data_IF_489035832461
#
_entry.id   IF_489035832461
#
_cell.length_a   1.000
_cell.length_b   1.000
_cell.length_c   1.000
_cell.angle_alpha   90.00
_cell.angle_beta   90.00
_cell.angle_gamma   90.00
#
_symmetry.space_group_name_H-M   'P 1'
#
loop_
_entity.id
_entity.type
_entity.pdbx_description
1 polymer ?
#
# COMPACT_ATOMS: atom_id res chain seq x y z
N UNK A 1 -16.19 -4.44 12.93
CA UNK A 1 -15.87 -5.39 12.89
C UNK A 1 -15.65 -6.07 14.13
N UNK A 2 -16.70 -7.47 14.14
CA UNK A 2 -17.38 -8.26 15.66
C UNK A 2 -16.29 -8.07 16.30
N UNK A 3 -16.69 -8.14 17.59
CA UNK A 3 -15.39 -8.60 18.96
C UNK A 3 -14.90 -9.55 18.44
N UNK A 4 -15.53 -10.51 18.14
CA UNK A 4 -14.79 -11.57 17.95
C UNK A 4 -13.62 -12.13 16.45
N UNK A 5 -14.27 -11.39 15.05
CA UNK A 5 -13.40 -11.78 14.20
C UNK A 5 -12.13 -11.90 13.86
N UNK A 6 -11.73 -11.07 15.17
CA UNK A 6 -10.21 -10.87 14.66
C UNK A 6 -9.62 -12.48 15.67
N UNK A 7 -10.16 -13.16 16.48
CA UNK A 7 -9.36 -14.28 16.91
C UNK A 7 -9.33 -15.03 16.03
N UNK A 8 -9.71 -15.28 14.33
CA UNK A 8 -9.73 -16.49 13.69
C UNK A 8 -8.61 -15.61 12.49
N UNK A 9 -7.60 -16.46 12.74
CA UNK A 9 -6.10 -16.24 11.70
C UNK A 9 -6.05 -16.41 10.49
N UNK A 10 -7.17 -16.87 9.84
CA UNK A 10 -7.52 -16.92 8.43
C UNK A 10 -8.40 -16.09 8.25
N UNK A 11 -8.80 -15.30 8.98
CA UNK A 11 -9.46 -13.59 8.68
C UNK A 11 -8.38 -12.95 7.85
N UNK A 12 -6.98 -12.88 8.33
CA UNK A 12 -5.73 -11.95 8.04
C UNK A 12 -4.74 -13.01 6.61
N UNK A 13 -5.01 -13.87 6.05
CA UNK A 13 -4.60 -14.69 5.14
C UNK A 13 -4.34 -13.56 4.14
N UNK A 14 -4.99 -12.84 3.82
CA UNK A 14 -4.78 -11.93 2.49
C UNK A 14 -3.84 -10.89 3.03
N UNK A 15 -3.97 -10.58 4.26
CA UNK A 15 -2.25 -9.77 4.28
C UNK A 15 -0.73 -10.35 3.73
N UNK A 16 -0.95 -11.49 3.34
CA UNK A 16 0.53 -12.46 3.22
C UNK A 16 0.62 -11.63 1.59
N UNK A 17 -0.25 -11.11 0.69
CA UNK A 17 -0.22 -11.15 -0.69
C UNK A 17 -0.44 -9.63 -0.59
N UNK A 18 -0.13 -8.60 0.70
CA UNK A 18 -0.30 -7.43 0.42
C UNK A 18 1.02 -6.89 0.29
N UNK A 19 0.98 -5.70 -0.84
CA UNK A 19 2.34 -4.92 -1.05
C UNK A 19 2.24 -3.95 0.18
N UNK A 20 3.49 -3.21 0.03
CA UNK A 20 4.00 -2.32 1.18
C UNK A 20 2.69 -1.18 1.75
N UNK A 21 2.59 -0.17 0.15
CA UNK A 21 1.20 0.71 0.09
C UNK A 21 0.32 -0.19 0.58
N UNK A 22 -0.73 -1.55 0.38
CA UNK A 22 -1.65 -1.77 0.80
C UNK A 22 -1.43 -2.44 2.34
N UNK A 23 -0.23 -3.02 2.62
CA UNK A 23 -0.05 -3.10 4.12
C UNK A 23 0.07 -1.48 5.19
N UNK A 24 -0.10 -0.38 4.50
CA UNK A 24 0.37 1.14 5.15
C UNK A 24 -0.96 1.05 5.21
N UNK A 25 -2.45 0.89 4.13
CA UNK A 25 -3.65 1.17 4.19
C UNK A 25 -4.20 0.50 5.42
N UNK A 26 -3.76 -0.88 5.54
CA UNK A 26 -4.50 -1.51 7.07
C UNK A 26 -3.96 -1.24 7.74
N UNK A 27 -2.92 -0.68 8.32
CA UNK A 27 -2.73 -0.10 9.22
C UNK A 27 -3.23 1.56 9.54
N UNK A 28 -3.22 2.58 8.49
CA UNK A 28 -3.95 3.19 8.82
C UNK A 28 -5.31 3.35 8.83
N UNK A 29 -6.24 2.75 8.01
CA UNK A 29 -7.75 2.64 8.18
C UNK A 29 -7.76 2.01 10.22
N UNK A 30 -7.34 1.65 10.68
CA UNK A 30 -7.11 0.89 12.13
C UNK A 30 -6.90 2.55 13.26
N UNK A 31 -6.71 3.21 12.26
CA UNK A 31 -6.30 4.77 13.08
C UNK A 31 -7.48 5.12 13.55
N UNK A 32 -7.78 5.29 14.96
CA UNK A 32 -9.02 5.57 15.53
C UNK A 32 -9.76 7.44 15.25
N UNK A 33 -8.21 8.46 15.02
CA UNK A 33 -8.76 9.69 14.35
C UNK A 33 -8.96 9.51 13.22
N UNK A 34 -7.80 8.92 12.20
CA UNK A 34 -8.36 8.48 10.96
C UNK A 34 -10.24 8.19 10.49
N UNK A 35 -10.49 7.26 11.37
CA UNK A 35 -11.83 7.36 11.56
C UNK A 35 -12.75 7.96 11.84
N UNK A 36 -12.16 8.71 13.08
CA UNK A 36 -13.04 9.67 13.27
C UNK A 36 -13.38 11.12 11.91
N UNK A 37 -12.02 11.48 11.61
CA UNK A 37 -12.37 12.45 10.40
C UNK A 37 -13.20 11.86 9.17
N UNK A 38 -13.17 10.81 9.08
CA UNK A 38 -13.54 10.11 7.65
C UNK A 38 -15.38 10.18 8.46
N UNK A 39 -15.45 10.07 9.50
CA UNK A 39 -17.25 10.50 9.75
C UNK A 39 -17.22 11.73 9.84
N UNK A 40 -16.56 12.71 10.43
CA UNK A 40 -17.02 13.80 10.16
C UNK A 40 -16.73 15.01 8.86
N UNK A 41 -16.47 13.58 7.72
CA UNK A 41 -16.68 14.22 6.14
C UNK A 41 -15.39 14.89 5.36
N UNK A 42 -14.31 15.48 6.68
CA UNK A 42 -13.09 15.90 5.74
C UNK A 42 -13.15 15.66 5.10
N UNK A 43 -13.37 17.30 3.80
CA UNK A 43 -12.68 17.09 2.81
C UNK A 43 -10.96 18.08 2.53
N UNK A 44 -10.76 18.58 3.46
CA UNK A 44 -9.29 18.89 3.08
C UNK A 44 -8.52 18.25 4.38
N UNK A 45 -7.71 17.05 3.95
CA UNK A 45 -7.04 15.99 4.63
C UNK A 45 -5.20 17.02 4.27
N UNK A 46 -5.15 17.66 4.12
CA UNK A 46 -4.37 18.61 3.34
C UNK A 46 -3.00 18.46 4.80
N UNK A 47 -2.03 17.56 4.83
CA UNK A 47 -0.73 17.97 5.73
C UNK A 47 -1.41 17.05 7.02
N UNK A 48 -2.42 16.15 7.47
CA UNK A 48 -2.43 15.29 8.33
C UNK A 48 -2.66 14.00 7.38
N UNK A 49 -3.26 13.39 7.06
CA UNK A 49 -2.97 12.28 6.37
C UNK A 49 -2.32 12.14 4.91
N UNK A 50 -1.36 11.21 4.35
CA UNK A 50 -0.56 11.08 3.19
C UNK A 50 -1.83 10.12 2.25
N UNK A 51 -2.76 11.07 2.34
CA UNK A 51 -4.16 10.53 1.04
C UNK A 51 -4.33 12.01 0.56
N UNK A 52 -4.50 12.15 -0.86
CA UNK A 52 -5.30 13.11 -1.25
C UNK A 52 -7.03 12.88 -1.00
N UNK A 53 -7.38 11.74 -1.12
CA UNK A 53 -8.36 12.08 -0.51
C UNK A 53 -8.78 10.90 0.47
N UNK A 54 -9.68 11.15 1.80
CA UNK A 54 -10.35 9.76 2.80
C UNK A 54 -10.62 8.50 2.26
N UNK A 55 -10.07 7.27 2.53
CA UNK A 55 -10.69 6.39 1.75
C UNK A 55 -11.80 5.87 3.17
N UNK A 56 -13.30 4.87 2.43
CA UNK A 56 -13.73 4.03 3.83
C UNK A 56 -12.59 3.49 4.34
N UNK A 57 -12.37 4.19 5.91
CA UNK A 57 -11.57 2.53 6.39
C UNK A 57 -12.37 0.85 7.18
N UNK A 58 -13.59 1.25 6.39
CA UNK A 58 -14.05 -0.18 6.58
C UNK A 58 -13.90 -0.77 5.50
N UNK A 59 -13.46 -0.89 4.31
CA UNK A 59 -12.58 -1.57 3.64
C UNK A 59 -11.51 -2.06 3.68
N UNK A 60 -10.59 -3.13 3.45
CA UNK A 60 -9.81 -3.76 3.23
C UNK A 60 -8.97 -2.95 2.10
N UNK A 61 -7.57 -3.69 2.39
CA UNK A 61 -6.97 -3.17 1.22
C UNK A 61 -7.23 -4.32 -0.13
N UNK A 62 -7.93 -5.26 -0.29
CA UNK A 62 -8.30 -5.68 -1.45
C UNK A 62 -9.34 -4.58 -2.26
N UNK A 63 -9.89 -4.36 -1.74
CA UNK A 63 -11.39 -3.52 -1.76
C UNK A 63 -11.05 -2.08 -1.97
N UNK A 64 -10.36 -1.39 -1.41
CA UNK A 64 -9.91 -0.12 -0.88
C UNK A 64 -8.67 0.57 -2.17
N UNK A 65 -9.21 1.62 -2.41
CA UNK A 65 -8.26 2.27 -3.06
C UNK A 65 -7.75 3.16 -2.64
N UNK A 66 -7.13 3.56 -1.67
CA UNK A 66 -6.34 4.75 -0.96
C UNK A 66 -5.04 5.69 -1.74
N UNK A 67 -5.41 6.70 -2.41
CA UNK A 67 -5.02 7.74 -3.30
C UNK A 67 -3.80 8.29 -2.34
N UNK A 68 -2.78 7.83 -2.29
CA UNK A 68 -1.64 8.23 -1.28
C UNK A 68 -1.21 9.23 -2.19
N UNK A 69 -0.61 10.85 -1.32
CA UNK A 69 -0.13 11.44 -1.93
C UNK A 69 1.15 11.60 -2.65
N UNK A 70 1.64 11.59 -3.58
CA UNK A 70 2.60 11.70 -4.20
C UNK A 70 3.98 12.68 -3.47
N UNK A 71 5.03 11.87 -4.19
CA UNK A 71 6.33 13.24 -3.82
C UNK A 71 6.42 13.28 -5.44
N UNK A 72 6.77 14.53 -5.54
CA UNK A 72 7.28 14.91 -6.79
C UNK A 72 8.27 14.13 -7.63
N UNK A 73 8.86 13.75 -6.76
CA UNK A 73 10.51 13.19 -7.29
C UNK A 73 10.35 11.42 -7.01
N UNK A 74 9.19 11.15 -6.73
CA UNK A 74 8.55 9.44 -6.93
C UNK A 74 7.81 9.10 -8.08
N UNK A 75 7.27 10.50 -9.00
CA UNK A 75 6.33 10.62 -10.02
C UNK A 75 6.41 10.22 -10.85
N UNK A 76 6.20 9.29 -11.73
CA UNK A 76 6.20 9.04 -13.07
C UNK A 76 4.52 9.70 -14.12
N UNK A 77 5.31 10.38 -14.65
CA UNK A 77 4.21 11.51 -15.80
C UNK A 77 4.21 11.29 -16.87
N UNK A 78 2.95 10.78 -17.51
CA UNK A 78 3.27 10.50 -19.12
C UNK A 78 2.64 11.48 -19.78
N UNK A 79 3.27 12.64 -20.56
CA UNK A 79 2.68 13.94 -21.25
C UNK A 79 2.79 13.50 -22.46
N UNK A 80 2.08 14.35 -23.30
CA UNK A 80 2.31 14.49 -24.88
C UNK A 80 3.26 14.82 -25.35
N UNK A 81 3.64 14.64 -26.48
CA UNK A 81 5.27 15.04 -26.55
C UNK A 81 5.12 14.92 -28.06
N UNK A 82 5.34 16.88 -28.83
CA UNK A 82 5.39 16.99 -30.35
C UNK A 82 6.11 16.22 -30.96
N UNK A 83 7.62 15.74 -30.55
CA UNK A 83 8.68 15.84 -31.67
C UNK A 83 8.91 14.38 -31.22
N UNK A 84 8.55 13.26 -31.94
CA UNK A 84 8.67 11.99 -31.61
C UNK A 84 8.98 11.27 -33.22
N UNK A 85 9.91 10.19 -33.14
CA UNK A 85 10.19 9.83 -34.21
C UNK A 85 8.91 8.92 -34.68
N UNK A 86 8.73 8.52 -36.20
CA UNK A 86 7.57 7.79 -36.61
C UNK A 86 7.40 6.17 -36.17
N UNK A 87 8.65 6.11 -35.14
CA UNK A 87 8.55 4.81 -34.76
C UNK A 87 8.18 4.71 -33.37
N UNK A 88 8.46 5.93 -32.58
CA UNK A 88 7.18 5.88 -30.95
C UNK A 88 6.00 5.41 -31.07
N UNK A 89 6.26 4.76 -29.91
CA UNK A 89 4.63 4.23 -29.34
C UNK A 89 3.74 5.15 -28.84
N UNK A 90 2.30 5.19 -29.18
CA UNK A 90 1.01 6.01 -28.93
C UNK A 90 0.47 5.52 -27.67
N UNK A 91 -0.24 6.53 -27.24
CA UNK A 91 -0.54 6.12 -25.97
C UNK A 91 -1.89 5.93 -25.83
N UNK A 92 -2.20 4.58 -25.28
CA UNK A 92 -2.97 3.50 -24.95
C UNK A 92 -3.53 3.08 -23.78
N UNK A 93 -4.26 4.29 -23.16
CA UNK A 93 -5.08 3.71 -22.02
C UNK A 93 -5.16 2.65 -21.24
N UNK A 94 -5.78 1.64 -22.36
CA UNK A 94 -6.36 0.18 -22.92
C UNK A 94 -5.48 -0.87 -22.82
N UNK A 95 -4.33 -0.42 -23.00
CA UNK A 95 -3.01 -1.28 -22.85
C UNK A 95 -2.41 -1.28 -21.84
N UNK A 96 -2.53 -0.75 -20.70
CA UNK A 96 -2.08 -0.16 -19.10
C UNK A 96 -2.90 -2.25 -19.14
N UNK A 97 -2.23 -2.88 -18.34
CA UNK A 97 -2.30 -4.02 -17.74
C UNK A 97 -3.47 -3.84 -16.86
N UNK A 98 -3.75 -5.08 -16.38
CA UNK A 98 -5.28 -5.11 -15.43
C UNK A 98 -6.68 -4.70 -15.11
N UNK A 99 -7.03 -4.44 -14.04
CA UNK A 99 -7.81 -2.92 -13.52
C UNK A 99 -7.52 -2.00 -13.47
N UNK A 100 -8.13 -1.03 -14.19
CA UNK A 100 -7.40 0.36 -14.24
C UNK A 100 -8.89 1.23 -13.18
N UNK A 101 -8.20 2.22 -12.32
CA UNK A 101 -9.07 3.46 -12.07
C UNK A 101 -8.64 4.63 -12.43
N UNK A 102 -9.32 5.55 -12.76
CA UNK A 102 -8.81 6.70 -13.65
C UNK A 102 -9.49 8.11 -12.23
N UNK A 103 -8.75 8.80 -11.82
CA UNK A 103 -9.23 9.82 -10.71
C UNK A 103 -8.37 11.49 -11.21
N UNK A 104 -9.15 12.13 -11.60
CA UNK A 104 -8.72 13.39 -11.39
C UNK A 104 -7.76 14.07 -10.03
N UNK A 105 -7.10 14.49 -9.71
CA UNK A 105 -6.04 15.17 -8.68
C UNK A 105 -6.52 16.66 -7.89
N UNK A 106 -7.24 16.98 -9.20
CA UNK A 106 -7.47 18.46 -9.62
C UNK A 106 -6.31 19.60 -10.36
N UNK A 107 -5.57 18.46 -10.69
CA UNK A 107 -4.28 19.07 -11.95
C UNK A 107 -3.62 18.16 -13.21
N UNK A 108 -4.08 16.49 -12.36
CA UNK A 108 -3.56 15.65 -13.32
C UNK A 108 -5.06 14.60 -13.42
N UNK A 109 -4.67 13.91 -14.32
CA UNK A 109 -5.18 12.18 -14.05
C UNK A 109 -4.09 11.23 -13.31
N UNK A 110 -4.66 10.82 -12.68
CA UNK A 110 -3.78 9.65 -11.83
C UNK A 110 -4.64 8.02 -12.49
N UNK A 111 -3.82 8.00 -13.00
CA UNK A 111 -4.12 6.35 -13.30
C UNK A 111 -3.62 5.24 -12.52
N UNK A 112 -4.56 4.55 -11.48
CA UNK A 112 -3.86 3.37 -10.67
C UNK A 112 -4.18 2.08 -11.45
N UNK A 113 -3.70 1.02 -11.84
CA UNK A 113 -3.59 -0.33 -12.31
C UNK A 113 -3.38 -1.25 -11.34
N UNK A 114 -4.08 -2.44 -11.32
CA UNK A 114 -4.05 -3.61 -10.49
C UNK A 114 -4.25 -5.00 -11.25
N UNK A 115 -2.51 -5.86 -11.10
CA UNK A 115 -2.90 -6.67 -11.20
C UNK A 115 -2.18 -7.43 -10.69
N UNK A 116 -3.09 -8.45 -10.10
CA UNK A 116 -2.98 -9.51 -8.88
C UNK A 116 -2.85 -8.90 -7.67
N UNK A 117 -1.64 -9.03 -7.06
CA UNK A 117 -1.04 -8.07 -5.48
C UNK A 117 -0.97 -6.76 -6.24
N UNK A 118 -0.25 -6.16 -7.25
CA UNK A 118 0.56 -5.34 -7.42
C UNK A 118 -0.15 -4.18 -8.13
N UNK A 119 -0.17 -3.15 -7.48
CA UNK A 119 -1.09 -1.59 -7.65
C UNK A 119 0.29 -0.80 -8.21
N UNK A 120 -0.13 -0.28 -9.45
CA UNK A 120 0.67 0.47 -10.02
C UNK A 120 0.07 2.18 -10.18
N UNK A 121 0.88 2.72 -10.10
CA UNK A 121 0.30 4.08 -10.43
C UNK A 121 0.95 5.32 -10.92
N UNK A 122 0.41 5.84 -12.20
CA UNK A 122 1.14 6.90 -12.81
C UNK A 122 0.30 8.10 -13.24
N UNK A 123 0.90 9.34 -13.48
CA UNK A 123 0.06 10.57 -13.56
C UNK A 123 0.21 10.72 -15.16
N UNK A 124 -0.87 11.46 -15.69
CA UNK A 124 -0.93 11.19 -17.36
C UNK A 124 -2.03 12.70 -16.98
N UNK A 125 -1.08 13.51 -18.49
CA UNK A 125 -1.87 14.60 -18.57
C UNK A 125 -2.77 14.69 -18.95
N UNK A 126 -3.43 15.56 -18.35
CA UNK A 126 -5.67 15.52 -18.86
C UNK A 126 -5.71 16.18 -20.33
N UNK A 127 -4.26 16.42 -21.25
CA UNK A 127 -4.54 16.63 -22.60
C UNK A 127 -3.79 15.70 -23.43
N UNK A 128 -3.75 14.85 -22.31
CA UNK A 128 -2.81 13.41 -23.59
C UNK A 128 -3.95 12.68 -24.48
N UNK A 129 -4.07 12.86 -25.74
CA UNK A 129 -5.25 12.08 -25.89
C UNK A 129 -4.44 10.19 -26.31
N UNK A 130 -6.26 9.61 -26.21
CA UNK A 130 -5.45 8.12 -27.10
C UNK A 130 -4.83 8.52 -28.72
N UNK A 131 -3.68 7.51 -28.80
CA UNK A 131 -3.30 7.59 -29.90
C UNK A 131 -2.28 8.82 -30.15
N UNK A 132 -2.00 9.69 -29.44
CA UNK A 132 -1.41 10.73 -29.31
C UNK A 132 0.19 10.09 -28.94
N UNK A 133 1.36 10.65 -29.81
CA UNK A 133 2.36 10.59 -29.23
C UNK A 133 2.96 11.16 -28.08
N UNK A 134 3.84 10.37 -26.98
CA UNK A 134 4.05 10.82 -25.46
C UNK A 134 5.71 10.32 -25.22
N UNK A 135 5.70 11.12 -24.49
CA UNK A 135 6.84 10.71 -23.40
C UNK A 135 6.89 10.82 -21.78
N UNK A 136 7.77 10.38 -21.49
CA UNK A 136 7.70 10.48 -19.72
C UNK A 136 8.80 11.60 -19.32
N UNK A 137 7.90 12.49 -18.04
CA UNK A 137 8.39 13.16 -17.50
C UNK A 137 8.92 12.54 -15.98
N UNK A 138 9.81 13.09 -15.56
CA UNK A 138 10.29 12.45 -14.61
C UNK A 138 11.47 13.87 -13.71
N UNK A 139 10.87 13.83 -12.69
CA UNK A 139 10.91 15.45 -11.75
C UNK A 139 12.58 14.79 -11.48
N UNK A 140 13.53 15.75 -11.67
CA UNK A 140 14.62 15.53 -11.40
C UNK A 140 14.73 16.15 -10.09
N UNK A 141 15.93 15.28 -9.16
CA UNK A 141 15.73 15.52 -7.90
C UNK A 141 17.24 16.32 -7.82
N UNK A 142 17.59 17.13 -6.65
CA UNK A 142 18.86 17.80 -6.67
C UNK A 142 20.13 16.66 -6.53
N UNK A 143 19.47 15.12 -6.15
CA UNK A 143 20.62 14.11 -6.09
C UNK A 143 20.08 13.35 -7.77
N UNK A 144 21.09 13.31 -8.19
CA UNK A 144 21.17 12.04 -9.34
C UNK A 144 20.71 10.25 -8.63
N UNK A 145 19.42 10.13 -8.99
CA UNK A 145 19.07 8.51 -8.43
C UNK A 145 18.86 7.85 -9.78
N UNK A 146 19.37 6.62 -9.68
CA UNK A 146 18.48 5.67 -10.78
C UNK A 146 17.13 5.66 -11.23
N UNK A 147 16.80 5.55 -11.82
CA UNK A 147 15.18 5.58 -12.43
C UNK A 147 14.65 4.02 -11.31
N UNK A 148 13.71 4.31 -10.45
CA UNK A 148 12.95 3.53 -9.75
C UNK A 148 13.07 2.05 -10.47
N UNK A 149 13.15 0.94 -10.12
CA UNK A 149 12.64 -0.34 -10.97
C UNK A 149 11.11 -0.86 -11.31
N UNK A 150 10.32 0.14 -10.50
CA UNK A 150 9.05 0.57 -10.49
C UNK A 150 8.68 0.67 -11.79
N UNK A 151 9.24 1.78 -12.47
CA UNK A 151 9.37 2.43 -13.13
C UNK A 151 10.01 2.03 -14.49
N UNK A 152 10.82 1.15 -14.55
CA UNK A 152 11.46 0.13 -15.60
C UNK A 152 10.05 -1.23 -15.55
N UNK A 153 9.47 -1.57 -14.37
CA UNK A 153 8.26 -2.57 -14.47
C UNK A 153 6.98 -1.90 -15.20
N UNK A 154 6.95 -0.73 -15.02
CA UNK A 154 5.86 -0.18 -15.62
C UNK A 154 6.47 0.24 -16.89
N UNK A 155 7.17 0.29 -17.60
CA UNK A 155 8.01 0.60 -18.87
C UNK A 155 7.89 -0.80 -19.66
N UNK A 156 8.21 -2.34 -18.90
CA UNK A 156 8.23 -2.98 -19.50
C UNK A 156 6.86 -3.48 -19.55
N UNK A 157 5.88 -3.52 -18.82
CA UNK A 157 4.12 -3.89 -18.63
C UNK A 157 3.82 -3.13 -19.99
N UNK A 158 4.18 -1.92 -19.78
CA UNK A 158 3.23 -1.05 -21.36
C UNK A 158 3.55 -1.38 -22.58
N UNK A 159 5.19 -1.89 -22.69
CA UNK A 159 6.20 -2.48 -23.89
C UNK A 159 5.45 -3.84 -24.11
N UNK A 160 4.92 -4.94 -23.22
CA UNK A 160 5.26 -6.00 -23.26
C UNK A 160 4.06 -6.45 -23.54
N UNK A 161 2.72 -5.68 -22.88
CA UNK A 161 1.39 -5.99 -22.81
C UNK A 161 1.63 -7.94 -22.07
N UNK A 162 2.38 -7.61 -20.99
CA UNK A 162 2.23 -8.89 -20.50
C UNK A 162 1.88 -8.92 -18.88
N UNK A 163 0.32 -9.53 -18.79
CA UNK A 163 0.23 -9.39 -17.12
C UNK A 163 1.19 -9.68 -16.41
N UNK A 164 1.65 -11.01 -16.95
CA UNK A 164 2.78 -11.48 -15.56
C UNK A 164 4.17 -10.97 -15.36
N UNK A 165 4.17 -9.74 -16.06
CA UNK A 165 4.97 -9.31 -16.24
C UNK A 165 5.47 -8.35 -14.11
N UNK A 166 4.11 -8.26 -13.35
CA UNK A 166 3.76 -7.48 -12.45
C UNK A 166 3.43 -8.28 -11.69
N UNK A 167 3.88 -10.11 -11.43
CA UNK A 167 4.25 -11.06 -10.32
C UNK A 167 4.67 -10.41 -9.08
N UNK A 168 4.04 -10.09 -8.12
CA UNK A 168 4.79 -9.63 -6.89
C UNK A 168 5.10 -11.11 -6.16
N UNK A 169 6.29 -11.35 -5.54
CA UNK A 169 6.59 -12.55 -4.73
C UNK A 169 6.27 -12.20 -3.54
N UNK A 170 5.84 -13.17 -2.74
CA UNK A 170 5.17 -13.08 -1.52
C UNK A 170 6.47 -12.25 -0.66
N UNK A 171 6.08 -11.61 0.34
CA UNK A 171 7.28 -11.21 1.03
C UNK A 171 7.72 -11.41 2.75
N UNK A 172 8.55 -11.87 2.57
CA UNK A 172 9.40 -12.88 3.88
C UNK A 172 9.17 -12.24 5.40
N UNK A 173 8.47 -11.12 5.46
CA UNK A 173 7.84 -9.91 6.65
C UNK A 173 6.33 -10.05 6.12
N UNK A 174 5.56 -11.04 5.45
CA UNK A 174 4.23 -11.07 5.13
C UNK A 174 3.78 -11.50 6.73
N UNK A 175 4.15 -12.65 7.16
CA UNK A 175 3.52 -13.74 8.63
C UNK A 175 3.81 -12.51 9.41
N UNK A 176 4.82 -11.91 9.60
CA UNK A 176 5.19 -11.06 10.94
C UNK A 176 3.95 -9.75 11.12
N UNK A 177 3.47 -9.30 9.38
CA UNK A 177 2.61 -8.43 9.00
C UNK A 177 1.28 -9.09 9.24
N UNK A 178 1.01 -10.06 8.96
CA UNK A 178 -0.54 -10.84 9.36
C UNK A 178 -0.67 -10.83 10.84
N UNK A 179 0.30 -11.35 11.56
CA UNK A 179 0.45 -11.61 13.08
C UNK A 179 0.08 -9.96 14.04
N UNK A 180 0.63 -9.08 13.22
CA UNK A 180 0.49 -7.62 14.20
C UNK A 180 -0.58 -7.29 13.80
N UNK A 181 -0.86 -7.53 12.41
CA UNK A 181 -2.71 -6.76 12.25
C UNK A 181 -3.54 -7.33 13.01
N UNK A 182 -3.39 -8.91 13.62
CA UNK A 182 -4.03 -9.97 14.50
C UNK A 182 -4.13 -9.32 15.61
N UNK A 183 -2.85 -9.08 16.15
CA UNK A 183 -2.47 -8.44 17.87
C UNK A 183 -3.09 -7.19 17.72
N UNK A 184 -3.23 -5.95 16.89
CA UNK A 184 -3.22 -4.43 16.62
C UNK A 184 -4.77 -5.12 16.96
N UNK A 185 -5.52 -5.44 16.21
CA UNK A 185 -6.82 -5.77 16.00
C UNK A 185 -7.60 -6.28 17.49
N UNK A 186 -7.50 -6.97 18.19
CA UNK A 186 -7.14 -8.29 19.62
C UNK A 186 -7.25 -6.88 20.61
N UNK A 187 -6.32 -5.93 20.74
CA UNK A 187 -5.89 -4.42 21.45
C UNK A 187 -7.20 -3.98 21.31
N UNK A 188 -7.51 -3.59 20.28
CA UNK A 188 -8.65 -2.16 19.83
C UNK A 188 -10.02 -3.13 19.92
N UNK A 189 -10.14 -3.85 20.00
CA UNK A 189 -10.87 -4.88 20.86
C UNK A 189 -10.88 -4.87 22.11
N UNK A 190 -10.00 -4.44 23.23
CA UNK A 190 -9.85 -4.41 24.18
C UNK A 190 -9.74 -5.66 25.07
N UNK A 191 -8.98 -6.73 24.13
CA UNK A 191 -8.52 -7.68 24.60
C UNK A 191 -7.40 -7.71 25.58
N UNK A 192 -7.05 -9.28 25.91
CA UNK A 192 -5.87 -9.21 27.00
C UNK A 192 -4.53 -9.55 26.21
N UNK A 193 -3.73 -9.32 26.42
CA UNK A 193 -2.46 -10.13 25.94
C UNK A 193 -2.26 -11.35 26.27
N UNK A 194 -3.08 -12.34 27.33
CA UNK A 194 -3.52 -13.58 27.29
C UNK A 194 -4.15 -13.79 25.72
N UNK A 195 -5.36 -13.30 25.55
CA UNK A 195 -6.30 -13.66 24.38
C UNK A 195 -6.23 -13.19 23.63
N UNK A 196 -5.31 -12.14 22.93
CA UNK A 196 -3.93 -11.99 21.97
C UNK A 196 -3.10 -13.07 21.63
N UNK A 197 -2.61 -13.59 22.29
CA UNK A 197 -2.05 -15.04 22.49
C UNK A 197 -2.22 -16.15 22.18
N UNK A 198 -3.53 -16.14 22.90
CA UNK A 198 -4.34 -17.80 22.54
C UNK A 198 -5.11 -17.88 20.91
N UNK A 199 -5.35 -16.38 20.04
CA UNK A 199 -5.57 -16.39 19.11
C UNK A 199 -4.08 -16.57 17.90
N UNK A 200 -3.02 -15.69 18.59
CA UNK A 200 -1.86 -16.46 17.74
C UNK A 200 -1.09 -17.22 17.64
N UNK A 201 -1.34 -18.11 18.52
CA UNK A 201 -0.20 -19.28 19.26
C UNK A 201 -1.26 -20.56 19.75
N UNK A 202 -2.57 -20.06 19.84
CA UNK A 202 -3.18 -21.67 20.13
C UNK A 202 -3.32 -21.50 21.99
N UNK A 203 -4.53 -21.65 22.33
CA UNK A 203 -4.82 -21.35 23.94
C UNK A 203 -4.33 -22.54 24.80
N UNK A 204 -4.01 -23.90 24.06
CA UNK A 204 -2.80 -24.83 24.94
C UNK A 204 -1.36 -24.08 25.18
N UNK A 205 -0.92 -23.83 24.04
CA UNK A 205 0.54 -23.15 24.05
C UNK A 205 0.70 -22.01 25.12
N UNK A 206 -0.36 -21.35 24.83
CA UNK A 206 -0.83 -20.18 26.10
C UNK A 206 -0.22 -20.43 27.47
N UNK A 207 -1.41 -21.50 27.72
CA UNK A 207 -1.72 -22.00 29.09
C UNK A 207 -0.51 -22.84 29.71
N UNK A 208 0.40 -23.35 28.63
CA UNK A 208 1.31 -24.08 29.28
C UNK A 208 2.62 -22.75 29.40
N UNK A 209 2.70 -21.87 28.60
CA UNK A 209 3.98 -20.95 28.66
C UNK A 209 3.62 -20.07 28.89
N UNK A 210 2.60 -19.22 29.86
CA UNK A 210 2.38 -18.00 30.29
C UNK A 210 2.77 -17.81 31.98
N UNK A 211 4.52 -17.85 31.74
CA UNK A 211 4.97 -17.15 32.70
C UNK A 211 5.71 -16.02 32.68
N UNK A 212 5.69 -14.78 33.51
CA UNK A 212 5.94 -13.51 33.75
C UNK A 212 7.37 -13.04 32.90
N UNK A 213 8.34 -13.88 32.21
CA UNK A 213 9.17 -13.39 31.65
C UNK A 213 9.62 -14.51 30.24
N UNK A 214 8.04 -14.98 29.89
CA UNK A 214 8.42 -16.20 29.23
C UNK A 214 8.53 -15.42 27.05
N UNK A 215 9.47 -16.06 26.80
CA UNK A 215 9.44 -15.67 25.62
C UNK A 215 8.33 -15.24 24.68
N UNK A 216 7.39 -16.47 24.66
CA UNK A 216 5.82 -16.02 23.91
C UNK A 216 5.37 -14.78 24.29
N UNK A 217 5.52 -14.04 25.90
CA UNK A 217 4.84 -12.71 26.19
C UNK A 217 5.52 -11.78 25.90
N UNK A 218 7.22 -11.82 25.71
CA UNK A 218 7.96 -10.82 24.94
C UNK A 218 7.16 -10.73 23.02
N UNK A 219 7.26 -11.58 22.63
CA UNK A 219 7.07 -12.08 21.19
C UNK A 219 5.42 -11.33 21.41
N UNK A 220 4.57 -11.36 22.08
CA UNK A 220 3.28 -10.91 21.75
C UNK A 220 3.06 -9.54 21.86
N UNK A 221 3.97 -8.79 23.18
CA UNK A 221 4.23 -7.94 23.54
C UNK A 221 5.14 -7.23 22.48
N UNK A 222 5.61 -7.54 21.72
CA UNK A 222 6.47 -7.26 20.29
C UNK A 222 5.21 -7.16 19.24
N UNK A 223 4.17 -7.67 18.93
CA UNK A 223 3.65 -7.60 18.03
C UNK A 223 2.67 -6.17 18.89
N UNK A 224 1.95 -6.13 19.28
CA UNK A 224 1.04 -5.11 19.94
C UNK A 224 1.49 -3.98 19.89
N UNK A 225 2.87 -3.54 19.86
CA UNK A 225 3.74 -2.70 20.26
C UNK A 225 3.88 -2.28 19.30
N UNK A 226 4.35 -3.16 18.13
CA UNK A 226 4.93 -2.71 16.55
C UNK A 226 3.73 -2.16 16.04
N UNK A 227 2.61 -3.38 15.88
CA UNK A 227 0.64 -2.80 15.39
C UNK A 227 0.47 -1.13 15.68
N UNK A 228 0.52 -0.69 16.80
CA UNK A 228 0.30 0.95 17.65
C UNK A 228 1.43 1.63 16.85
N UNK A 229 2.32 1.17 16.78
CA UNK A 229 3.89 1.98 16.29
C UNK A 229 3.17 2.33 14.54
N UNK A 230 2.73 1.25 13.77
CA UNK A 230 2.31 1.26 12.75
C UNK A 230 1.24 1.70 12.32
N UNK A 231 0.33 1.55 13.11
CA UNK A 231 -1.20 2.29 12.83
C UNK A 231 -0.44 4.10 13.33
N UNK A 232 0.20 4.70 14.09
CA UNK A 232 0.03 5.51 14.50
C UNK A 232 1.24 6.48 13.74
N UNK A 233 1.98 5.94 12.95
CA UNK A 233 2.75 6.56 12.27
C UNK A 233 4.02 5.82 11.03
N UNK A 234 3.88 4.73 11.71
CA UNK A 234 5.00 3.63 10.71
C UNK A 234 4.41 3.37 9.88
N UNK A 235 3.28 3.79 9.52
CA UNK A 235 2.61 3.11 8.24
C UNK A 235 3.28 4.55 6.64
N UNK A 236 3.54 5.23 7.22
CA UNK A 236 4.29 6.67 6.84
C UNK A 236 5.56 5.92 5.87
N UNK A 237 6.35 5.62 7.15
CA UNK A 237 7.74 5.04 6.45
C UNK A 237 7.30 3.88 5.27
N UNK A 238 6.67 2.86 5.77
CA UNK A 238 6.66 1.66 4.56
C UNK A 238 5.75 2.38 3.11
N UNK A 239 5.30 3.18 3.16
CA UNK A 239 5.10 3.97 1.97
C UNK A 239 5.91 5.05 1.49
N UNK A 240 6.87 5.31 2.52
CA UNK A 240 8.27 5.82 1.76
C UNK A 240 9.26 4.76 1.64
N UNK A 241 9.32 3.74 1.97
CA UNK A 241 10.30 2.55 1.77
C UNK A 241 9.44 1.52 0.58
N UNK A 242 8.72 1.94 -0.02
CA UNK A 242 7.74 1.36 -1.04
C UNK A 242 8.29 1.75 -1.95
N UNK A 243 8.44 3.23 -2.24
CA UNK A 243 9.31 3.77 -2.82
C UNK A 243 10.72 4.08 -2.44
N UNK A 244 11.43 3.65 -1.66
CA UNK A 244 13.18 3.78 -1.76
C UNK A 244 13.57 1.91 -2.09
N UNK A 245 12.86 1.15 -1.86
CA UNK A 245 13.49 -0.41 -2.23
C UNK A 245 13.66 -0.75 -3.20
N UNK A 246 12.87 -0.18 -4.37
CA UNK A 246 12.68 0.61 -5.66
C UNK A 246 14.00 0.59 -6.09
N UNK A 247 14.84 1.39 -5.24
CA UNK A 247 16.33 1.96 -5.59
C UNK A 247 17.16 1.28 -4.98
N UNK A 248 17.67 0.45 -4.03
CA UNK A 248 18.14 -0.53 -3.90
C UNK A 248 18.65 -1.92 -4.04
N UNK A 249 19.99 -1.91 -5.20
CA UNK A 249 20.58 -2.82 -4.39
C UNK A 249 21.63 -2.84 -6.50
N UNK A 250 22.58 -2.82 -6.84
CA UNK A 250 24.10 -2.57 -7.11
C UNK A 250 25.20 -2.53 -6.20
#
# INVERSE_FOLDING_TARGET
MREDEWCASAAYLYALRLDAPALAWEYLRRNPQYIRDWHAGMVDCAGRWPVIALENPYLDASVAQPMWRPRPEDELCIVAAEDTPACAMRFDLWALPGEKTLVHDGKRLVATFQDGSSRMRIAVDPQLRDGAPFGYLIASCVTPRPLPRRFETILCAVRSRDPDALAVTARRDAIVHMRTLQALDGVLANASQRDVGGALFGIDQVTMSWLPDSELRARIRHYIRRGRQLMNSGYRQMIRRAQKDDCVEY
#
